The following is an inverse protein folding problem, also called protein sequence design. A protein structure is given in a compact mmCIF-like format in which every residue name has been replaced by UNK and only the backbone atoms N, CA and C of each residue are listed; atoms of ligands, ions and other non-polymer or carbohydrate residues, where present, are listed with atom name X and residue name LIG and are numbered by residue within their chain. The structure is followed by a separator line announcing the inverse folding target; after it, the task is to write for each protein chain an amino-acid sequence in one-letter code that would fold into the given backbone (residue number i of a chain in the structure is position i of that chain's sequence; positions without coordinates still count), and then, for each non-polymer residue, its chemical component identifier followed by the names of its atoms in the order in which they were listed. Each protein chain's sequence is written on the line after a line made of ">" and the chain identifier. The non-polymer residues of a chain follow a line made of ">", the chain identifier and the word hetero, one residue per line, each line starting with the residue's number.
data_IF_877810682826
#
_entry.id   IF_877810682826
#
_cell.length_a   1.000
_cell.length_b   1.000
_cell.length_c   1.000
_cell.angle_alpha   90.00
_cell.angle_beta   90.00
_cell.angle_gamma   90.00
#
_symmetry.space_group_name_H-M   'P 1'
#
loop_
_entity.id
_entity.type
_entity.pdbx_description
1 polymer ?
#
# COMPACT_ATOMS: atom_id res chain seq x y z
N UNK A 1 -4.43 -15.50 -6.06
CA UNK A 1 -5.47 -14.27 -5.76
C UNK A 1 -6.84 -13.84 -5.36
N UNK A 2 -7.65 -13.32 -3.97
CA UNK A 2 -8.75 -12.74 -4.41
C UNK A 2 -9.46 -12.19 -6.04
N UNK A 3 -10.69 -12.52 -6.35
CA UNK A 3 -10.90 -11.74 -7.69
C UNK A 3 -11.17 -10.26 -7.63
N UNK A 4 -10.95 -9.87 -6.43
CA UNK A 4 -10.72 -8.25 -6.58
C UNK A 4 -9.61 -7.38 -6.37
N UNK A 5 -8.75 -8.45 -6.52
CA UNK A 5 -6.96 -8.03 -6.36
C UNK A 5 -6.55 -8.58 -7.54
N UNK A 6 -6.25 -7.30 -8.35
CA UNK A 6 -6.16 -7.56 -10.11
C UNK A 6 -4.64 -7.43 -10.01
N UNK A 7 -4.02 -7.15 -9.48
CA UNK A 7 -2.47 -7.32 -8.96
C UNK A 7 -1.86 -7.40 -7.34
N UNK A 8 -0.44 -7.42 -7.20
CA UNK A 8 0.13 -7.81 -6.25
C UNK A 8 1.07 -7.59 -6.77
N UNK A 9 2.13 -6.70 -5.88
CA UNK A 9 3.81 -6.64 -6.32
C UNK A 9 4.54 -6.57 -4.81
N UNK A 10 5.31 -7.04 -3.90
CA UNK A 10 5.87 -8.70 -4.08
C UNK A 10 4.69 -9.44 -4.18
N UNK A 11 4.56 -10.20 -5.37
CA UNK A 11 3.37 -11.57 -5.11
C UNK A 11 3.87 -13.08 -4.05
N UNK A 12 3.07 -13.49 -3.66
CA UNK A 12 3.34 -14.48 -2.65
C UNK A 12 4.52 -15.64 -2.92
N UNK A 13 5.32 -15.53 -2.34
CA UNK A 13 6.34 -16.03 -2.52
C UNK A 13 7.69 -15.66 -3.07
N UNK A 14 7.57 -14.10 -3.86
CA UNK A 14 8.40 -13.32 -4.38
C UNK A 14 9.89 -13.39 -3.43
N UNK A 15 10.95 -12.66 -4.09
CA UNK A 15 12.11 -12.26 -3.35
C UNK A 15 12.44 -10.73 -4.14
N UNK A 16 12.64 -10.16 -2.96
CA UNK A 16 12.50 -8.68 -3.50
C UNK A 16 14.03 -8.20 -2.46
N UNK A 17 14.49 -6.61 -3.23
CA UNK A 17 15.21 -5.67 -2.11
C UNK A 17 14.43 -5.31 -0.95
N UNK A 18 15.38 -4.99 0.22
CA UNK A 18 14.71 -3.72 1.44
C UNK A 18 13.89 -2.96 0.71
N UNK A 19 14.33 -2.25 -0.32
CA UNK A 19 13.96 -0.72 -0.41
C UNK A 19 12.93 -0.75 -1.95
N UNK A 20 12.05 -2.53 -1.68
CA UNK A 20 11.39 -2.68 -2.90
C UNK A 20 9.95 -2.05 -2.23
N UNK A 21 9.29 -1.59 -3.17
CA UNK A 21 8.07 -0.88 -3.08
C UNK A 21 7.02 -2.19 -3.20
N UNK A 22 6.12 -1.95 -2.01
CA UNK A 22 4.82 -2.98 -2.11
C UNK A 22 3.49 -2.30 -2.22
N UNK A 23 2.77 -3.01 -3.17
CA UNK A 23 1.65 -2.71 -4.28
C UNK A 23 0.47 -3.56 -4.23
N UNK A 24 -0.97 -3.01 -4.17
CA UNK A 24 -2.18 -4.28 -3.98
C UNK A 24 -2.59 -3.38 -4.71
N UNK A 25 -3.23 -3.88 -6.03
CA UNK A 25 -4.19 -3.21 -7.49
C UNK A 25 -5.93 -3.71 -7.00
N UNK A 26 -6.59 -3.02 -7.22
CA UNK A 26 -7.94 -3.41 -6.36
C UNK A 26 -8.96 -3.41 -7.89
N UNK A 27 -9.18 -4.06 -8.21
CA UNK A 27 -10.69 -3.79 -8.82
C UNK A 27 -11.34 -2.63 -8.30
N UNK A 28 -12.24 -1.48 -9.19
CA UNK A 28 -12.99 -0.20 -8.88
C UNK A 28 -13.77 -0.68 -7.59
N UNK A 29 -14.03 0.14 -6.98
CA UNK A 29 -14.89 0.46 -5.71
C UNK A 29 -14.02 0.04 -4.38
N UNK A 30 -12.73 -0.33 -4.27
CA UNK A 30 -12.71 -0.85 -3.08
C UNK A 30 -10.87 -0.02 -2.35
N UNK A 31 -11.37 0.21 -1.38
CA UNK A 31 -10.28 0.79 -0.63
C UNK A 31 -9.75 -0.08 0.61
N UNK A 32 -8.39 -0.37 0.84
CA UNK A 32 -7.72 -0.76 2.14
C UNK A 32 -6.97 0.12 3.06
N UNK A 33 -6.52 -0.52 4.13
CA UNK A 33 -5.40 -0.43 5.27
C UNK A 33 -4.66 -1.45 4.46
N UNK A 34 -2.85 -1.61 4.31
CA UNK A 34 -1.71 -1.98 4.45
C UNK A 34 -0.95 -2.44 5.94
N UNK A 35 -0.85 -3.87 5.97
CA UNK A 35 -0.13 -4.20 6.96
C UNK A 35 1.26 -4.81 6.78
N UNK A 36 2.55 -4.83 7.48
CA UNK A 36 3.63 -5.39 7.02
C UNK A 36 3.98 -6.15 8.36
N UNK A 37 3.98 -7.08 8.55
CA UNK A 37 4.85 -7.86 9.90
C UNK A 37 3.32 -7.70 11.12
N UNK A 38 2.54 -7.29 10.75
CA UNK A 38 1.70 -6.88 11.74
C UNK A 38 1.51 -5.48 12.15
N UNK A 39 2.07 -4.84 11.90
CA UNK A 39 2.19 -3.45 11.72
C UNK A 39 1.08 -2.71 10.61
N UNK A 40 -0.04 -2.01 11.48
CA UNK A 40 -0.56 -1.27 10.54
C UNK A 40 -0.11 -0.11 9.69
N UNK A 41 -0.23 -0.37 8.86
CA UNK A 41 0.72 1.23 8.06
C UNK A 41 -0.34 3.03 8.22
N UNK A 42 0.19 3.42 8.40
CA UNK A 42 -0.56 5.07 8.20
C UNK A 42 -0.87 5.24 6.61
N UNK A 43 -2.54 5.41 6.84
CA UNK A 43 -2.45 5.43 4.94
C UNK A 43 -2.75 7.16 4.75
N UNK A 44 -2.26 7.43 3.89
CA UNK A 44 -2.62 8.78 3.00
C UNK A 44 -3.35 8.84 2.25
N UNK A 45 -4.60 9.61 2.00
CA UNK A 45 -5.15 9.36 0.34
C UNK A 45 -4.36 10.01 -0.37
N UNK A 46 -4.40 10.18 -2.26
CA UNK A 46 -3.72 10.98 -2.15
C UNK A 46 -4.52 11.99 -3.05
N UNK A 47 -5.82 11.65 -3.45
CA UNK A 47 -6.62 13.10 -3.37
C UNK A 47 -6.62 14.41 -2.27
N UNK A 48 -6.22 13.82 -1.28
CA UNK A 48 -5.78 14.45 0.24
C UNK A 48 -4.56 15.10 0.47
N UNK A 49 -3.58 14.47 -0.09
CA UNK A 49 -2.42 15.77 -0.18
C UNK A 49 -2.64 16.85 -1.94
N UNK A 50 -3.05 16.23 -2.88
CA UNK A 50 -3.31 17.41 -3.77
C UNK A 50 -4.51 18.31 -3.59
N UNK A 51 -4.99 17.92 -2.20
CA UNK A 51 -6.27 19.30 -1.98
C UNK A 51 -5.35 19.85 -1.14
N UNK A 52 -4.59 19.58 0.16
CA UNK A 52 -3.61 20.24 0.88
C UNK A 52 -2.64 21.52 0.60
N UNK A 53 -2.95 21.89 -0.96
CA UNK A 53 -1.88 23.09 -1.71
C UNK A 53 -0.49 22.70 -1.93
N UNK A 54 -0.24 21.41 -1.79
CA UNK A 54 1.32 21.24 -2.35
C UNK A 54 0.86 20.83 -4.03
N UNK A 55 0.19 21.35 -4.85
CA UNK A 55 0.40 21.74 -5.78
C UNK A 55 1.69 21.65 -6.89
N UNK A 56 2.16 20.28 -7.06
CA UNK A 56 3.04 19.98 -7.42
C UNK A 56 2.91 21.11 -9.44
N UNK A 57 3.59 21.76 -9.49
CA UNK A 57 3.63 22.45 -10.51
C UNK A 57 3.67 21.26 -11.96
N UNK A 58 3.29 21.81 -12.71
CA UNK A 58 2.86 20.89 -14.17
C UNK A 58 4.43 20.59 -14.32
N UNK A 59 4.63 18.77 -13.93
CA UNK A 59 6.00 18.50 -13.87
C UNK A 59 6.54 18.02 -12.83
N UNK A 60 6.49 18.65 -11.86
CA UNK A 60 6.97 18.55 -10.55
C UNK A 60 7.00 17.25 -10.07
N UNK A 61 7.51 16.24 -9.23
CA UNK A 61 7.82 15.05 -8.72
C UNK A 61 6.41 15.29 -7.30
N UNK A 62 5.16 14.65 -7.11
CA UNK A 62 4.66 14.33 -5.37
C UNK A 62 5.73 13.89 -5.00
N UNK A 63 6.29 14.35 -3.62
CA UNK A 63 6.85 13.29 -2.79
C UNK A 63 6.07 13.04 -2.12
N UNK A 64 5.91 11.61 -2.07
CA UNK A 64 5.48 10.85 -1.27
C UNK A 64 5.39 10.76 0.31
N UNK A 65 4.39 11.06 1.31
CA UNK A 65 4.63 10.55 2.79
C UNK A 65 5.00 9.57 2.70
N UNK A 66 5.44 10.02 4.47
CA UNK A 66 6.26 8.51 4.69
C UNK A 66 5.19 7.16 5.58
N UNK A 67 4.15 7.17 4.72
CA UNK A 67 2.90 6.04 4.87
C UNK A 67 2.73 5.47 3.94
N UNK A 68 1.25 5.09 3.99
CA UNK A 68 1.25 3.93 2.93
C UNK A 68 0.20 5.04 2.36
N UNK A 69 -0.01 4.71 0.50
CA UNK A 69 -0.43 5.50 -0.13
C UNK A 69 -1.43 5.13 -0.47
N UNK A 70 -2.79 5.42 -0.18
CA UNK A 70 -3.93 4.77 -0.95
C UNK A 70 -4.39 5.67 -2.30
N UNK A 71 -3.86 5.52 -3.60
CA UNK A 71 -5.04 6.86 -4.75
C UNK A 71 -6.23 6.17 -4.98
N UNK A 72 -7.53 7.00 -4.39
CA UNK A 72 -9.01 6.46 -5.03
C UNK A 72 -9.42 6.72 -6.19
N UNK A 73 -8.11 7.16 -7.00
CA UNK A 73 -8.68 7.38 -8.63
C UNK A 73 -7.94 5.68 -9.71
N UNK A 74 -6.92 5.56 -8.77
CA UNK A 74 -6.74 4.11 -9.26
C UNK A 74 -6.80 2.86 -8.81
N UNK A 75 -7.48 2.88 -7.08
CA UNK A 75 -7.94 1.79 -6.56
C UNK A 75 -6.78 0.99 -5.82
N UNK A 76 -5.50 1.91 -6.11
CA UNK A 76 -4.29 0.77 -5.67
C UNK A 76 -3.68 1.58 -4.43
N UNK A 77 -3.47 0.72 -3.21
CA UNK A 77 -2.41 0.82 -2.19
C UNK A 77 -0.77 0.61 -2.47
N UNK A 78 -0.35 1.61 -2.17
CA UNK A 78 1.78 1.18 -2.04
C UNK A 78 2.13 1.76 -0.77
N UNK A 79 2.95 0.98 -0.57
CA UNK A 79 4.05 1.20 0.42
C UNK A 79 5.35 1.54 -0.19
N UNK A 80 6.24 2.39 0.33
CA UNK A 80 7.77 2.64 0.07
C UNK A 80 8.34 2.89 1.62
N UNK A 81 9.17 1.69 1.77
CA UNK A 81 10.42 2.44 2.61
C UNK A 81 11.01 3.00 2.51
N UNK A 82 11.27 4.26 3.46
CA UNK A 82 11.68 5.71 3.02
C UNK A 82 12.08 6.14 4.97
N UNK A 83 12.89 7.10 4.97
CA UNK A 83 13.45 7.89 5.74
C UNK A 83 11.90 8.79 6.37
N UNK A 84 11.58 8.47 8.11
CA UNK A 84 10.44 8.32 8.59
C UNK A 84 9.69 8.38 8.59
N UNK A 85 9.21 7.00 7.46
CA UNK A 85 8.44 5.86 7.96
C UNK A 85 8.70 4.92 9.21
N UNK A 86 7.56 4.22 9.38
CA UNK A 86 7.04 3.76 10.26
C UNK A 86 8.36 2.19 9.96
N UNK A 87 8.52 1.89 8.98
CA UNK A 87 9.52 0.75 8.38
C UNK A 87 10.32 1.58 7.25
N UNK A 88 11.34 1.85 7.70
CA UNK A 88 12.52 2.67 6.98
C UNK A 88 13.42 2.10 5.92
N UNK A 89 13.51 0.08 6.17
CA UNK A 89 13.99 -0.26 5.73
C UNK A 89 13.25 -2.20 5.78
N UNK A 90 13.06 -3.11 5.06
CA UNK A 90 12.75 -4.37 5.73
C UNK A 90 14.14 -4.57 6.19
N UNK A 91 14.16 -5.65 6.57
CA UNK A 91 15.16 -6.73 7.46
C UNK A 91 15.52 -7.90 6.29
N UNK A 92 16.33 -8.60 6.58
CA UNK A 92 16.82 -9.74 5.69
C UNK A 92 15.67 -10.84 6.26
N UNK A 93 15.31 -11.49 5.13
CA UNK A 93 14.28 -13.00 5.43
C UNK A 93 12.76 -12.90 5.42
N UNK A 94 12.09 -13.32 5.63
CA UNK A 94 10.94 -13.66 5.49
C UNK A 94 9.67 -12.40 6.00
N UNK A 95 8.76 -11.98 5.58
CA UNK A 95 8.05 -10.70 5.75
C UNK A 95 6.50 -10.98 5.70
N UNK A 96 5.60 -11.22 6.52
CA UNK A 96 3.94 -10.95 6.01
C UNK A 96 3.26 -9.81 5.66
N UNK A 97 3.02 -10.10 4.31
CA UNK A 97 1.73 -8.37 4.21
C UNK A 97 0.68 -9.40 4.31
N UNK A 98 0.18 -8.13 4.18
CA UNK A 98 -1.52 -8.04 4.62
C UNK A 98 -1.96 -6.75 4.27
N UNK A 99 -3.61 -6.85 3.48
CA UNK A 99 -4.46 -6.04 3.37
C UNK A 99 -5.76 -6.49 4.06
N UNK A 100 -6.17 -5.39 4.90
CA UNK A 100 -7.68 -5.41 5.10
C UNK A 100 -8.82 -4.30 3.64
N UNK A 101 -9.46 -4.53 3.57
CA UNK A 101 -10.09 -4.50 1.71
C UNK A 101 -11.57 -4.75 2.09
N UNK A 102 -12.31 -3.68 1.71
CA UNK A 102 -13.68 -3.20 1.59
C UNK A 102 -14.26 -2.83 0.42
N UNK A 103 -15.24 -2.76 0.28
CA UNK A 103 -15.76 -2.04 -1.11
C UNK A 103 -16.79 -0.35 -0.43
N UNK A 104 -16.19 0.44 -0.62
CA UNK A 104 -16.65 1.83 -0.34
C UNK A 104 -17.73 1.88 0.02
N UNK A 105 -18.65 1.60 -0.80
CA UNK A 105 -19.96 1.70 -0.32
C UNK A 105 -20.38 1.16 1.22
N UNK A 106 -20.03 -0.27 1.31
CA UNK A 106 -20.59 -0.88 2.08
C UNK A 106 -19.29 -0.66 3.63
N UNK A 107 -18.48 0.40 3.47
CA UNK A 107 -17.61 0.40 4.51
C UNK A 107 -16.82 -0.59 5.12
N UNK A 108 -15.46 0.01 6.08
CA UNK A 108 -14.49 -0.66 6.56
C UNK A 108 -15.20 -1.87 7.94
N UNK A 109 -15.99 -1.74 8.51
CA UNK A 109 -17.10 -2.80 8.96
C UNK A 109 -17.06 -3.89 8.10
N UNK A 110 -17.32 -3.67 6.71
CA UNK A 110 -17.35 -5.01 6.20
C UNK A 110 -15.71 -5.56 5.38
N UNK A 111 -14.65 -5.54 6.01
CA UNK A 111 -13.69 -5.46 5.40
C UNK A 111 -13.45 -7.15 5.70
N UNK A 112 -12.25 -7.50 4.49
CA UNK A 112 -11.83 -8.53 4.31
C UNK A 112 -10.30 -8.70 4.51
N UNK A 113 -9.64 -9.92 4.61
CA UNK A 113 -8.45 -9.85 5.25
C UNK A 113 -7.90 -10.81 3.82
N UNK A 114 -6.96 -10.64 3.70
CA UNK A 114 -5.45 -11.08 2.37
C UNK A 114 -4.35 -10.95 3.12
N UNK A 115 -3.60 -12.10 3.46
CA UNK A 115 -2.39 -11.98 3.08
C UNK A 115 -1.44 -13.06 2.47
N UNK A 116 -0.25 -12.37 2.50
CA UNK A 116 0.77 -13.07 1.53
C UNK A 116 1.83 -13.46 2.50
N UNK A 117 3.49 -13.43 1.86
CA UNK A 117 4.60 -13.60 2.19
C UNK A 117 5.32 -13.50 0.78
N UNK A 118 6.55 -12.54 1.31
CA UNK A 118 7.68 -12.34 0.25
C UNK A 118 8.64 -12.46 0.98
N UNK A 119 10.01 -12.82 0.55
CA UNK A 119 11.46 -12.79 1.21
C UNK A 119 12.67 -11.56 0.85
N UNK A 120 13.08 -10.90 1.26
CA UNK A 120 14.33 -10.23 0.98
C UNK A 120 15.49 -10.22 1.50
N UNK A 121 16.56 -9.91 0.52
CA UNK A 121 17.98 -10.07 0.51
C UNK A 121 18.48 -9.27 1.41
#
# INVERSE_FOLDING_TARGET
>A
LPDVIERMSPADGDRVLRQSQIIVDFIEGYEAVMFIDGIELPTTRLDELTSSGQQAAPGAQVELPPTAVFDPGNFIISFQPQVGAIIEEFTQGEHEGKVLYWRIADGREKARVYTWQFDTD
#
